data_IF_327270232195
#
_entry.id   IF_327270232195
#
_cell.length_a   1.000
_cell.length_b   1.000
_cell.length_c   1.000
_cell.angle_alpha   90.00
_cell.angle_beta   90.00
_cell.angle_gamma   90.00
#
_symmetry.space_group_name_H-M   'P 1'
#
loop_
_entity.id
_entity.type
_entity.pdbx_description
1 polymer ?
#
# COMPACT_ATOMS: atom_id res chain seq x y z
N UNK A 1 26.57 -10.85 3.80
CA UNK A 1 26.09 -10.99 2.81
C UNK A 1 24.56 -10.94 3.50
N UNK A 2 24.52 -11.13 4.73
CA UNK A 2 22.77 -11.24 4.84
C UNK A 2 21.84 -9.90 5.12
N UNK A 3 22.62 -8.80 5.75
CA UNK A 3 22.16 -7.51 5.93
C UNK A 3 20.90 -6.69 5.00
N UNK A 4 21.19 -7.14 3.80
CA UNK A 4 20.09 -6.56 2.69
C UNK A 4 18.33 -7.36 2.47
N UNK A 5 18.79 -8.46 3.08
CA UNK A 5 17.95 -9.62 2.53
C UNK A 5 16.51 -9.44 3.37
N UNK A 6 16.81 -9.25 4.77
CA UNK A 6 14.95 -8.96 5.80
C UNK A 6 14.08 -7.71 5.24
N UNK A 7 14.57 -7.06 4.67
CA UNK A 7 13.97 -5.26 4.21
C UNK A 7 13.64 -5.86 2.88
N UNK A 8 14.63 -6.77 2.01
CA UNK A 8 13.83 -6.65 0.67
C UNK A 8 12.63 -7.81 0.77
N UNK A 9 12.52 -8.93 1.55
CA UNK A 9 11.38 -9.36 1.81
C UNK A 9 10.31 -8.97 2.32
N UNK A 10 10.04 -7.64 2.78
CA UNK A 10 8.79 -7.18 3.87
C UNK A 10 8.46 -6.53 2.40
N UNK A 11 9.31 -5.48 1.57
CA UNK A 11 8.93 -4.88 0.48
C UNK A 11 8.80 -5.38 -0.26
N UNK A 12 9.27 -6.91 -0.82
CA UNK A 12 8.68 -7.85 -2.14
C UNK A 12 7.38 -8.27 -1.32
N UNK A 13 7.24 -8.72 -0.46
CA UNK A 13 5.49 -8.89 0.01
C UNK A 13 4.61 -7.46 0.27
N UNK A 14 4.72 -6.88 0.88
CA UNK A 14 4.10 -5.25 0.33
C UNK A 14 4.03 -5.01 -1.17
N UNK A 15 4.79 -5.40 -2.24
CA UNK A 15 4.81 -4.87 -3.73
C UNK A 15 3.79 -6.17 -4.15
N UNK A 16 3.92 -7.22 -3.98
CA UNK A 16 2.92 -8.15 -3.93
C UNK A 16 1.61 -8.10 -3.59
N UNK A 17 1.48 -7.89 -2.29
CA UNK A 17 -0.07 -7.67 -2.08
C UNK A 17 -1.03 -6.13 -3.11
N UNK A 18 0.17 -5.14 -3.03
CA UNK A 18 -0.30 -3.65 -3.89
C UNK A 18 -0.83 -4.23 -5.46
N UNK A 19 -0.41 -5.65 -6.11
CA UNK A 19 -1.36 -6.18 -6.70
C UNK A 19 -2.37 -6.30 -6.59
N UNK A 20 -3.28 -7.00 -5.30
CA UNK A 20 -3.70 -7.69 -5.16
C UNK A 20 -5.32 -7.07 -5.40
N UNK A 21 -5.46 -6.02 -5.23
CA UNK A 21 -6.65 -5.09 -5.43
C UNK A 21 -7.24 -4.97 -7.06
N UNK A 22 -6.20 -4.85 -7.78
CA UNK A 22 -6.24 -4.50 -9.45
C UNK A 22 -6.63 -6.63 -10.19
N UNK A 23 -5.53 -7.39 -9.14
CA UNK A 23 -6.33 -9.01 -9.68
C UNK A 23 -7.64 -8.92 -8.88
N UNK A 24 -8.09 -8.70 -8.08
CA UNK A 24 -9.42 -8.83 -7.42
C UNK A 24 -10.58 -8.20 -8.01
N UNK A 25 -10.27 -6.41 -8.46
CA UNK A 25 -11.23 -6.45 -9.16
C UNK A 25 -11.58 -6.98 -10.92
N UNK A 26 -10.58 -7.24 -11.49
CA UNK A 26 -10.54 -8.23 -12.34
C UNK A 26 -11.07 -9.30 -12.40
N UNK A 27 -10.82 -10.16 -11.27
CA UNK A 27 -11.74 -11.24 -11.54
C UNK A 27 -12.94 -11.55 -10.61
N UNK A 28 -13.45 -10.35 -9.78
CA UNK A 28 -14.99 -9.70 -10.04
C UNK A 28 -15.22 -9.71 -11.05
N UNK A 29 -15.05 -8.52 -12.03
CA UNK A 29 -15.42 -8.45 -13.44
C UNK A 29 -15.36 -9.43 -14.43
N UNK A 30 -14.77 -10.65 -14.05
CA UNK A 30 -14.80 -11.74 -15.31
C UNK A 30 -15.90 -12.88 -14.62
N UNK A 31 -15.87 -12.95 -13.35
CA UNK A 31 -17.09 -13.60 -12.48
C UNK A 31 -18.57 -13.32 -12.71
N UNK A 32 -18.96 -11.95 -12.18
CA UNK A 32 -20.25 -11.43 -12.90
C UNK A 32 -20.63 -11.04 -13.70
N UNK A 33 -21.72 -12.36 -13.85
CA UNK A 33 -22.59 -12.03 -15.52
C UNK A 33 -23.62 -11.39 -15.54
N UNK A 34 -24.07 -10.19 -14.83
CA UNK A 34 -25.01 -9.52 -14.92
C UNK A 34 -24.83 -7.91 -14.14
N UNK A 35 -23.92 -7.28 -14.99
CA UNK A 35 -23.58 -6.00 -13.97
C UNK A 35 -23.99 -4.83 -14.81
N UNK A 36 -24.96 -4.35 -14.29
CA UNK A 36 -26.02 -3.29 -14.82
C UNK A 36 -25.06 -2.59 -15.82
N UNK A 37 -25.73 -1.94 -16.71
CA UNK A 37 -25.11 -1.28 -17.98
C UNK A 37 -24.48 0.25 -17.53
N UNK A 38 -25.25 0.95 -16.47
CA UNK A 38 -25.05 2.09 -15.72
C UNK A 38 -24.91 2.23 -14.30
N UNK A 39 -23.53 2.92 -13.58
CA UNK A 39 -23.62 2.52 -12.61
C UNK A 39 -23.17 4.02 -12.16
N UNK A 40 -23.83 4.38 -10.50
CA UNK A 40 -23.68 5.59 -9.92
C UNK A 40 -22.34 6.05 -9.32
N UNK A 41 -21.77 7.28 -9.61
CA UNK A 41 -20.95 7.37 -9.41
C UNK A 41 -20.35 8.88 -8.94
N UNK A 42 -21.29 9.61 -8.71
CA UNK A 42 -21.75 10.31 -7.68
C UNK A 42 -22.63 10.21 -6.27
N UNK A 43 -22.41 10.82 -5.20
CA UNK A 43 -23.71 10.65 -3.97
C UNK A 43 -23.77 12.09 -3.83
N UNK A 44 -24.79 12.60 -3.40
CA UNK A 44 -24.87 13.71 -2.79
C UNK A 44 -24.80 13.99 -1.48
N UNK A 45 -24.76 14.83 -0.27
CA UNK A 45 -24.80 14.32 1.09
C UNK A 45 -25.60 13.61 1.44
N UNK A 46 -26.75 13.13 0.94
CA UNK A 46 -28.04 12.40 1.99
C UNK A 46 -27.58 11.28 1.06
N UNK A 47 -26.35 10.71 0.54
CA UNK A 47 -25.33 9.49 0.10
C UNK A 47 -26.85 8.39 -1.01
N UNK A 48 -27.38 9.61 -1.50
CA UNK A 48 -28.39 9.02 -2.44
C UNK A 48 -27.97 9.33 -4.44
N UNK A 49 -27.32 8.79 -4.82
CA UNK A 49 -26.75 8.82 -5.83
C UNK A 49 -27.52 10.06 -7.25
N UNK A 50 -27.06 11.01 -7.32
CA UNK A 50 -27.31 11.77 -8.68
C UNK A 50 -26.70 11.82 -10.17
N UNK A 51 -25.36 11.21 -10.22
CA UNK A 51 -24.77 10.95 -11.54
C UNK A 51 -24.68 9.52 -11.60
N UNK A 52 -24.44 8.81 -13.09
CA UNK A 52 -24.55 7.54 -13.51
C UNK A 52 -23.80 7.70 -14.16
N UNK A 53 -22.78 6.36 -14.98
CA UNK A 53 -21.75 6.30 -15.84
C UNK A 53 -22.29 4.97 -16.44
N UNK A 54 -21.53 4.71 -17.61
CA UNK A 54 -20.86 3.48 -18.00
C UNK A 54 -20.62 2.46 -17.27
N UNK A 55 -20.93 1.55 -16.83
CA UNK A 55 -20.15 0.55 -15.89
C UNK A 55 -18.81 0.40 -16.19
N UNK A 56 -18.43 -0.14 -18.06
CA UNK A 56 -17.22 -0.18 -18.50
C UNK A 56 -16.41 0.94 -17.95
N UNK A 57 -16.74 2.08 -17.89
CA UNK A 57 -16.16 3.29 -18.15
C UNK A 57 -15.43 3.15 -16.40
N UNK A 58 -16.91 3.44 -15.57
CA UNK A 58 -16.77 3.16 -14.35
C UNK A 58 -14.92 1.98 -13.89
N UNK A 59 -15.17 0.99 -14.77
CA UNK A 59 -14.38 -0.06 -14.34
C UNK A 59 -12.73 0.59 -14.56
N UNK A 60 -12.76 0.70 -16.02
CA UNK A 60 -11.60 1.48 -16.23
C UNK A 60 -10.61 2.18 -15.52
N UNK A 61 -11.31 3.42 -14.84
CA UNK A 61 -11.27 4.63 -13.89
C UNK A 61 -11.05 3.97 -12.63
N UNK A 62 -11.30 2.70 -12.22
CA UNK A 62 -11.21 1.84 -11.33
C UNK A 62 -9.57 1.62 -11.44
N UNK A 63 -10.16 0.24 -12.73
CA UNK A 63 -8.71 -0.43 -13.13
C UNK A 63 -7.40 0.26 -13.00
N UNK A 64 -7.21 1.60 -14.17
CA UNK A 64 -6.02 2.14 -14.32
C UNK A 64 -4.50 3.15 -13.31
N UNK A 65 -5.36 3.63 -11.71
CA UNK A 65 -4.96 3.87 -11.09
C UNK A 65 -4.50 2.76 -10.00
N UNK A 66 -5.17 1.60 -9.92
CA UNK A 66 -4.55 0.35 -9.27
C UNK A 66 -3.42 -0.41 -9.51
N UNK A 67 -3.58 -0.54 -11.14
CA UNK A 67 -2.17 -0.37 -12.04
C UNK A 67 -0.76 0.27 -12.03
N UNK A 68 -1.40 1.72 -11.93
CA UNK A 68 -0.25 2.69 -11.40
C UNK A 68 0.29 2.77 -10.40
N UNK A 69 -0.27 1.98 -9.18
CA UNK A 69 0.03 2.10 -7.91
C UNK A 69 0.95 1.09 -7.64
N UNK A 70 0.28 -0.17 -8.56
CA UNK A 70 1.55 -1.46 -8.32
C UNK A 70 2.21 -1.43 -9.43
N UNK A 71 2.75 -0.73 -10.07
CA UNK A 71 4.11 -0.65 -10.90
C UNK A 71 4.43 0.15 -10.14
N UNK A 72 4.04 1.75 -9.81
CA UNK A 72 5.30 2.36 -8.67
C UNK A 72 5.67 1.38 -7.86
N UNK A 73 4.69 0.50 -6.85
CA UNK A 73 5.13 -0.42 -6.05
C UNK A 73 6.84 -1.02 -6.49
N UNK A 74 6.66 -1.37 -7.67
CA UNK A 74 7.43 -2.40 -8.15
C UNK A 74 8.90 -1.18 -8.08
N UNK A 75 8.70 -0.07 -9.15
CA UNK A 75 9.42 0.67 -9.18
C UNK A 75 10.58 0.94 -7.40
N UNK A 76 9.61 1.38 -6.39
CA UNK A 76 10.12 1.22 -4.90
C UNK A 76 10.66 0.50 -4.65
N UNK A 77 10.23 -0.88 -5.19
CA UNK A 77 11.19 -2.29 -4.12
C UNK A 77 11.97 -1.84 -5.01
N UNK A 78 12.89 -2.16 -6.47
CA UNK A 78 13.90 -2.08 -7.20
C UNK A 78 14.85 -0.54 -6.55
N UNK A 79 14.25 0.81 -6.18
CA UNK A 79 14.91 1.79 -5.83
C UNK A 79 15.63 2.02 -4.56
N UNK A 80 14.66 1.00 -3.65
CA UNK A 80 14.98 0.77 -2.28
C UNK A 80 16.57 0.66 -1.49
N UNK A 81 17.33 1.35 -2.12
CA UNK A 81 18.56 0.45 -1.78
C UNK A 81 19.19 1.35 -0.26
N UNK A 82 18.32 2.78 -0.45
CA UNK A 82 19.43 3.48 0.74
C UNK A 82 18.09 4.18 1.49
N UNK A 83 16.94 3.70 1.58
CA UNK A 83 15.83 4.71 2.28
C UNK A 83 15.54 3.75 3.06
N UNK A 84 15.42 4.92 4.26
CA UNK A 84 14.68 4.75 5.52
C UNK A 84 13.37 3.94 5.65
N UNK A 85 13.45 2.66 6.16
CA UNK A 85 12.55 1.59 6.02
C UNK A 85 10.88 2.66 6.59
N UNK A 86 10.84 3.67 7.21
CA UNK A 86 9.74 3.92 7.89
C UNK A 86 9.14 4.30 6.61
N UNK A 87 9.84 5.21 5.60
CA UNK A 87 9.37 5.70 4.25
C UNK A 87 8.84 5.19 3.43
N UNK A 88 9.88 3.96 3.26
CA UNK A 88 9.42 2.96 2.11
C UNK A 88 8.41 2.12 2.63
N UNK A 89 7.93 1.68 3.74
CA UNK A 89 6.79 1.22 4.42
C UNK A 89 5.04 1.86 4.35
N UNK A 90 5.89 3.30 4.52
CA UNK A 90 4.41 4.79 4.18
C UNK A 90 4.21 4.74 2.56
N UNK A 91 4.76 4.52 2.18
CA UNK A 91 4.50 4.71 0.60
C UNK A 91 3.78 3.55 0.27
N UNK A 92 4.70 1.98 -0.02
CA UNK A 92 3.31 0.71 0.17
C UNK A 92 2.24 0.68 0.79
N UNK A 93 2.04 1.27 2.03
CA UNK A 93 1.02 1.76 2.79
C UNK A 93 -0.19 2.25 2.15
N UNK A 94 0.21 3.26 1.37
CA UNK A 94 -0.33 4.47 0.61
C UNK A 94 -0.65 4.23 -0.68
N UNK A 95 0.29 3.51 -1.27
CA UNK A 95 0.03 3.02 -2.57
C UNK A 95 -0.90 2.04 -2.87
N UNK A 96 -0.86 0.96 -1.96
CA UNK A 96 -1.98 -0.05 -1.57
C UNK A 96 -3.08 0.29 -0.93
N UNK A 97 -3.66 1.20 -0.21
CA UNK A 97 -4.62 2.08 -0.16
C UNK A 97 -5.35 2.67 -1.05
N UNK A 98 -3.90 3.34 -2.05
CA UNK A 98 -4.87 4.33 -3.55
C UNK A 98 -5.51 2.84 -4.02
N UNK A 99 -5.17 1.89 -4.55
CA UNK A 99 -5.10 1.34 -5.25
C UNK A 99 -5.99 0.14 -4.91
N UNK A 100 -6.39 -0.31 -3.68
CA UNK A 100 -7.76 -0.73 -3.13
C UNK A 100 -8.72 0.27 -3.10
N UNK A 101 -8.56 1.34 -2.58
CA UNK A 101 -9.91 2.36 -2.76
C UNK A 101 -10.17 2.46 -4.07
N UNK A 102 -8.90 2.37 -5.26
CA UNK A 102 -9.62 2.48 -6.37
C UNK A 102 -10.45 1.77 -7.08
N UNK A 103 -10.55 0.20 -6.48
CA UNK A 103 -10.58 -0.96 -7.02
C UNK A 103 -12.21 -0.97 -6.71
N UNK A 104 -11.51 -0.86 -5.13
CA UNK A 104 -13.44 -1.08 -4.46
C UNK A 104 -14.39 -0.28 -4.59
N UNK A 105 -13.65 0.69 -5.66
CA UNK A 105 -14.72 2.13 -5.64
C UNK A 105 -16.24 1.56 -6.70
N UNK A 106 -15.46 0.82 -7.71
CA UNK A 106 -16.49 0.18 -8.64
C UNK A 106 -17.33 -1.38 -8.30
N UNK A 107 -16.56 -1.73 -7.49
CA UNK A 107 -17.35 -3.05 -6.52
C UNK A 107 -18.75 -2.22 -5.70
N UNK A 108 -18.60 -0.97 -5.45
CA UNK A 108 -19.48 -0.04 -4.19
C UNK A 108 -20.23 0.17 -5.75
N UNK A 109 -19.98 0.90 -6.82
CA UNK A 109 -20.87 1.20 -7.75
C UNK A 109 -22.05 0.56 -8.06
N UNK A 110 -21.39 -1.13 -8.57
CA UNK A 110 -22.36 -2.07 -8.98
C UNK A 110 -23.25 -2.32 -8.02
N UNK A 111 -22.37 -2.55 -6.68
CA UNK A 111 -23.69 -3.32 -5.72
C UNK A 111 -24.49 -2.34 -5.48
N UNK A 112 -24.20 -0.98 -5.42
CA UNK A 112 -25.60 -0.24 -5.18
C UNK A 112 -26.23 -0.01 -6.28
N UNK A 113 -26.14 -0.01 -7.48
CA UNK A 113 -26.89 -0.32 -8.59
C UNK A 113 -27.96 -1.60 -8.50
N UNK A 114 -26.94 -2.81 -8.20
CA UNK A 114 -27.62 -3.81 -8.07
C UNK A 114 -28.82 -3.60 -7.00
N UNK A 115 -28.58 -2.91 -5.78
CA UNK A 115 -29.68 -3.19 -4.90
C UNK A 115 -30.86 -2.08 -5.53
N UNK A 116 -30.48 -1.03 -6.04
CA UNK A 116 -31.32 0.33 -6.52
C UNK A 116 -32.19 -1.01 -7.58
N UNK A 117 -31.90 -1.69 -8.76
CA UNK A 117 -32.32 -2.65 -9.33
C UNK A 117 -33.57 -3.66 -8.95
N UNK A 118 -33.20 -3.84 -7.85
CA UNK A 118 -34.08 -4.71 -7.02
C UNK A 118 -35.09 -3.92 -5.82
N UNK A 119 -35.54 -2.37 -6.37
CA UNK A 119 -36.44 -1.66 -5.66
C UNK A 119 -36.21 -1.61 -4.26
N UNK A 120 -34.60 -1.14 -4.27
CA UNK A 120 -33.90 -0.41 -2.92
C UNK A 120 -33.95 0.91 -3.10
N UNK A 121 -33.56 2.02 -2.38
CA UNK A 121 -33.09 3.25 -2.52
C UNK A 121 -31.90 2.91 -2.64
N UNK A 122 -31.35 4.27 -4.05
CA UNK A 122 -29.94 4.01 -4.53
C UNK A 122 -29.18 4.61 -3.70
N UNK A 123 -28.77 4.71 -2.47
CA UNK A 123 -28.43 5.33 -1.23
C UNK A 123 -26.88 4.23 -1.35
N UNK A 124 -25.32 4.59 -1.02
CA UNK A 124 -24.68 3.82 -1.27
C UNK A 124 -24.41 2.51 -0.49
N UNK A 125 -25.04 2.83 1.28
CA UNK A 125 -25.89 2.12 1.99
C UNK A 125 -24.59 1.54 2.87
N UNK A 126 -24.65 0.06 3.05
CA UNK A 126 -23.52 -1.36 3.70
C UNK A 126 -22.26 -1.15 2.45
N UNK A 127 -22.91 -1.37 1.07
CA UNK A 127 -21.18 -1.06 0.14
C UNK A 127 -19.92 -0.35 0.15
N UNK A 128 -20.58 1.05 1.04
CA UNK A 128 -19.47 2.02 1.62
C UNK A 128 -18.72 1.29 2.44
N UNK A 129 -18.89 0.25 3.04
CA UNK A 129 -17.84 -0.90 3.86
C UNK A 129 -16.82 -1.41 3.54
N UNK A 130 -16.90 -1.45 2.14
CA UNK A 130 -15.70 -2.06 1.21
C UNK A 130 -14.99 -0.80 1.29
N UNK A 131 -14.64 0.61 1.11
CA UNK A 131 -14.33 1.78 1.10
C UNK A 131 -13.76 1.57 2.54
N UNK A 132 -13.96 1.49 3.66
CA UNK A 132 -13.43 1.19 5.00
C UNK A 132 -12.61 0.15 5.00
N UNK A 133 -12.51 -1.05 4.34
CA UNK A 133 -11.87 -2.62 4.13
C UNK A 133 -10.59 -1.77 3.02
N UNK A 134 -10.58 -0.74 2.41
CA UNK A 134 -9.51 -0.38 1.76
C UNK A 134 -8.43 0.34 2.87
N UNK A 135 -9.01 1.22 3.88
CA UNK A 135 -8.33 1.97 4.89
C UNK A 135 -7.42 0.27 5.67
N UNK A 136 -8.39 -0.46 6.06
CA UNK A 136 -7.23 -1.93 6.89
C UNK A 136 -6.36 -2.56 5.71
N UNK A 137 -7.17 -2.43 4.51
CA UNK A 137 -5.91 -3.26 3.52
C UNK A 137 -4.27 -2.32 3.63
N UNK A 138 -4.79 -0.59 3.05
CA UNK A 138 -3.48 0.07 3.20
C UNK A 138 -2.52 -0.53 4.49
N UNK A 139 -3.41 -0.32 5.82
CA UNK A 139 -2.67 -0.81 7.26
C UNK A 139 -1.66 -2.03 7.23
N UNK A 140 -2.52 -3.18 6.80
CA UNK A 140 -2.08 -4.30 6.39
C UNK A 140 -0.19 -4.19 5.58
N UNK A 141 -1.01 -3.52 4.53
CA UNK A 141 0.63 -3.58 3.73
C UNK A 141 1.74 -2.30 4.91
N UNK A 142 1.56 -1.52 4.81
CA UNK A 142 2.17 -1.01 5.96
C UNK A 142 2.81 -1.91 6.83
N UNK A 143 2.51 -2.09 7.43
CA UNK A 143 2.70 -3.32 8.69
C UNK A 143 3.27 -4.65 8.09
N UNK A 144 2.80 -4.76 7.29
CA UNK A 144 4.47 -6.02 6.48
C UNK A 144 5.25 -5.65 5.46
N UNK A 145 5.34 -3.88 4.92
CA UNK A 145 6.52 -3.44 4.69
C UNK A 145 7.27 -3.25 6.14
N UNK A 146 7.25 -3.28 7.23
CA UNK A 146 8.03 -3.21 8.40
C UNK A 146 8.29 -4.49 8.83
N UNK A 147 8.04 -5.56 8.33
CA UNK A 147 8.78 -6.90 8.53
C UNK A 147 10.33 -7.01 8.35
N UNK A 148 10.99 -7.02 9.33
CA UNK A 148 12.62 -7.15 8.97
C UNK A 148 13.27 -6.77 9.92
N UNK A 149 14.36 -7.38 10.70
CA UNK A 149 15.34 -7.09 11.85
C UNK A 149 16.31 -5.55 11.41
N UNK A 150 16.24 -4.82 12.30
CA UNK A 150 17.28 -3.45 12.25
C UNK A 150 18.44 -4.43 13.08
N UNK A 151 19.47 -4.48 12.40
CA UNK A 151 20.88 -4.99 13.13
C UNK A 151 21.24 -3.93 13.65
N UNK A 152 21.27 -3.22 14.88
CA UNK A 152 22.10 -2.36 15.33
C UNK A 152 23.32 -2.45 15.68
N UNK A 153 24.44 -1.92 14.69
CA UNK A 153 25.48 -2.33 14.65
C UNK A 153 26.07 -1.75 15.84
N UNK A 154 26.78 -2.58 16.86
CA UNK A 154 27.20 -2.39 18.44
C UNK A 154 28.18 -1.00 18.14
N UNK A 155 28.12 0.12 18.33
CA UNK A 155 28.60 1.13 18.19
C UNK A 155 30.42 0.94 18.87
N UNK A 156 30.89 0.40 17.89
CA UNK A 156 32.60 0.71 18.44
C UNK A 156 33.28 1.28 19.16
N UNK A 157 32.79 2.06 20.06
CA UNK A 157 33.50 3.02 20.71
C UNK A 157 33.74 2.44 22.02
N UNK A 158 33.79 1.30 22.65
CA UNK A 158 34.04 0.77 23.98
C UNK A 158 35.44 0.24 23.84
N UNK A 159 36.32 0.51 22.29
CA UNK A 159 37.69 0.27 22.48
C UNK A 159 38.80 1.64 22.32
N UNK A 160 38.33 2.78 23.01
CA UNK A 160 39.02 3.68 22.67
C UNK A 160 39.15 4.36 23.84
N UNK A 161 38.81 3.99 25.06
CA UNK A 161 39.12 4.79 26.46
C UNK A 161 40.33 3.43 27.20
N UNK A 162 41.55 3.57 26.80
CA UNK A 162 42.41 2.82 27.54
C UNK A 162 43.86 2.53 26.44
N UNK A 163 44.96 3.70 26.27
CA UNK A 163 45.81 3.86 26.29
C UNK A 163 46.16 5.29 26.70
N UNK A 164 45.89 5.89 27.21
CA UNK A 164 47.06 7.06 27.85
C UNK A 164 47.98 6.69 29.21
N UNK A 165 49.01 5.89 28.83
CA UNK A 165 50.27 5.52 29.27
C UNK A 165 51.20 6.77 29.00
N UNK A 166 51.62 7.36 29.70
CA UNK A 166 52.88 8.83 30.26
C UNK A 166 53.80 8.60 29.55
N UNK A 167 54.12 9.95 28.99
CA UNK A 167 55.89 10.11 28.60
C UNK A 167 57.26 9.98 29.87
N UNK A 168 58.00 10.00 29.41
CA UNK A 168 59.22 10.66 30.30
C UNK A 168 60.91 9.95 30.07
N UNK A 169 61.48 9.78 29.32
CA UNK A 169 62.82 9.49 29.27
C UNK A 169 63.70 9.80 28.87
N UNK A 170 64.15 11.21 29.48
CA UNK A 170 65.39 12.00 28.58
C UNK A 170 66.85 10.82 29.25
N UNK A 171 67.29 10.75 28.80
CA UNK A 171 68.68 10.23 29.48
C UNK A 171 70.02 11.37 28.34
N UNK A 172 70.44 12.10 29.29
CA UNK A 172 71.59 13.02 29.19
C UNK A 172 72.83 12.09 29.98
N UNK A 173 73.87 12.22 29.26
CA UNK A 173 75.16 11.88 29.60
C UNK A 173 75.90 10.83 29.03
N UNK A 174 76.86 11.14 28.16
CA UNK A 174 78.57 12.15 28.71
C UNK A 174 79.54 11.50 27.46
#
# INVERSE_FOLDING_TARGET
MSRGMGIRVGYAMATALTWVPAVVLVAAKLSWGGVPATVPVHWIGGGRADEFQSSITAFWLSLVPALVCAVIAVVVLVASHDARRIYGALGFGVLALVAAAASVQWLVDVLTALVAADGGDSRIGAPFLLQLASLAFGLLVFGVAMIGKRDRTPTRDASMTGETAAPTGVQSGA
#
